data_IF_399338968942
#
_entry.id   IF_399338968942
#
_cell.length_a   1.000
_cell.length_b   1.000
_cell.length_c   1.000
_cell.angle_alpha   90.00
_cell.angle_beta   90.00
_cell.angle_gamma   90.00
#
_symmetry.space_group_name_H-M   'P 1'
#
loop_
_entity.id
_entity.type
_entity.pdbx_description
1 polymer ?
#
# COMPACT_ATOMS: atom_id res chain seq x y z
N UNK A 1 -41.07 -8.94 -23.78
CA UNK A 1 -40.24 -10.47 -24.29
C UNK A 1 -38.35 -9.51 -24.03
N UNK A 2 -37.89 -10.14 -23.33
CA UNK A 2 -36.37 -10.33 -22.64
C UNK A 2 -35.62 -8.85 -23.74
N UNK A 3 -34.81 -8.48 -23.30
CA UNK A 3 -33.29 -8.35 -22.29
C UNK A 3 -32.60 -6.65 -22.22
N UNK A 4 -32.24 -6.89 -20.90
CA UNK A 4 -30.82 -6.41 -20.80
C UNK A 4 -31.29 -5.07 -19.19
N UNK A 5 -30.56 -5.72 -17.96
CA UNK A 5 -29.25 -5.62 -17.66
C UNK A 5 -28.60 -4.45 -17.22
N UNK A 6 -28.23 -4.29 -16.02
CA UNK A 6 -27.04 -3.73 -15.09
C UNK A 6 -27.69 -3.47 -13.79
N UNK A 7 -26.86 -4.01 -12.69
CA UNK A 7 -25.84 -3.33 -11.83
C UNK A 7 -26.18 -2.74 -10.31
N UNK A 8 -25.62 -3.12 -9.30
CA UNK A 8 -24.78 -2.62 -9.15
C UNK A 8 -25.31 -1.48 -7.97
N UNK A 9 -25.34 -1.69 -6.44
CA UNK A 9 -25.97 -0.37 -6.10
C UNK A 9 -27.71 -0.57 -5.23
N UNK A 10 -27.70 -0.82 -4.00
CA UNK A 10 -29.10 -0.41 -3.66
C UNK A 10 -28.39 1.28 -2.63
N UNK A 11 -28.38 2.00 -3.69
CA UNK A 11 -28.87 3.43 -3.34
C UNK A 11 -30.24 3.74 -3.62
N UNK A 12 -30.53 2.98 -2.04
CA UNK A 12 -31.83 3.64 -1.95
C UNK A 12 -32.23 3.31 -0.48
N UNK A 13 -31.60 4.13 0.60
CA UNK A 13 -32.32 4.55 1.77
C UNK A 13 -33.80 4.76 1.76
N UNK A 14 -34.69 3.76 2.01
CA UNK A 14 -35.89 4.10 2.07
C UNK A 14 -36.36 3.14 3.72
N UNK A 15 -35.99 3.42 4.24
CA UNK A 15 -36.79 3.03 5.70
C UNK A 15 -38.02 3.76 6.07
N UNK A 16 -39.52 3.51 6.13
CA UNK A 16 -40.34 4.93 6.31
C UNK A 16 -40.21 4.77 7.85
N UNK A 17 -39.48 4.54 8.92
CA UNK A 17 -39.65 4.73 10.49
C UNK A 17 -38.66 3.61 11.29
N UNK A 18 -37.33 4.02 10.87
CA UNK A 18 -36.34 4.02 11.78
C UNK A 18 -35.77 4.53 11.42
N UNK A 19 -34.83 5.11 12.70
CA UNK A 19 -34.35 6.07 13.60
C UNK A 19 -33.12 5.74 12.67
N UNK A 20 -32.34 6.09 11.97
CA UNK A 20 -30.77 5.43 11.59
C UNK A 20 -29.84 5.82 12.50
N UNK A 21 -29.62 5.14 13.78
CA UNK A 21 -28.92 5.98 14.95
C UNK A 21 -27.59 5.93 13.74
N UNK A 22 -26.82 7.68 13.51
CA UNK A 22 -25.51 7.20 13.09
C UNK A 22 -24.84 6.91 14.17
N UNK A 23 -24.20 4.82 13.73
CA UNK A 23 -23.20 3.90 13.84
C UNK A 23 -21.80 4.70 13.77
N UNK A 24 -21.44 5.57 15.00
CA UNK A 24 -19.78 6.06 15.02
C UNK A 24 -19.15 5.01 14.46
N UNK A 25 -18.56 5.12 13.58
CA UNK A 25 -17.24 4.18 13.02
C UNK A 25 -15.63 4.23 13.65
N UNK A 26 -16.32 4.59 15.19
CA UNK A 26 -15.27 4.20 16.59
C UNK A 26 -14.72 2.81 16.57
N UNK A 27 -14.24 1.73 15.69
CA UNK A 27 -13.77 0.74 16.06
C UNK A 27 -12.53 0.42 14.96
N UNK A 28 -11.99 0.91 14.63
CA UNK A 28 -10.61 0.45 13.69
C UNK A 28 -9.50 1.36 14.12
N UNK A 29 -9.58 1.43 15.84
CA UNK A 29 -8.47 1.83 16.59
C UNK A 29 -7.07 0.74 16.48
N UNK A 30 -7.02 0.47 15.76
CA UNK A 30 -5.66 -0.38 15.84
C UNK A 30 -3.99 0.53 16.54
N UNK A 31 -4.20 -0.01 17.46
CA UNK A 31 -2.49 0.43 18.03
C UNK A 31 -1.58 0.61 17.59
N UNK A 32 -0.66 1.49 16.19
CA UNK A 32 0.13 1.32 15.43
C UNK A 32 1.04 1.34 16.56
N UNK A 33 1.72 -0.07 16.63
CA UNK A 33 3.21 0.17 17.37
C UNK A 33 4.18 0.51 16.58
N UNK A 34 4.52 1.71 16.67
CA UNK A 34 5.73 2.49 15.85
C UNK A 34 6.64 1.72 16.07
N UNK A 35 6.89 0.19 14.88
CA UNK A 35 8.15 0.09 14.24
C UNK A 35 8.23 0.98 12.96
N UNK A 36 9.55 1.13 12.75
CA UNK A 36 10.22 1.74 11.67
C UNK A 36 9.83 0.76 10.30
N UNK A 37 9.10 2.04 9.68
CA UNK A 37 8.51 1.39 8.34
C UNK A 37 9.34 0.72 7.45
N UNK A 38 10.86 1.38 7.52
CA UNK A 38 11.83 0.58 6.58
C UNK A 38 12.24 -0.84 7.47
N UNK A 39 12.25 -1.29 8.79
CA UNK A 39 12.16 -2.61 8.93
C UNK A 39 11.41 -3.65 8.67
N UNK A 40 10.22 -2.74 8.16
CA UNK A 40 8.68 -4.12 7.99
C UNK A 40 8.93 -4.62 6.54
N UNK A 41 9.33 -3.16 5.81
CA UNK A 41 9.86 -3.66 4.42
C UNK A 41 11.05 -4.38 3.65
N UNK A 42 12.15 -4.22 5.11
CA UNK A 42 13.30 -4.92 4.89
C UNK A 42 12.83 -6.74 5.08
N UNK A 43 12.27 -6.94 6.33
CA UNK A 43 11.11 -8.34 6.52
C UNK A 43 10.47 -8.83 5.33
N UNK A 44 9.58 -7.87 4.89
CA UNK A 44 9.00 -8.25 3.92
C UNK A 44 9.52 -9.06 2.47
N UNK A 45 10.52 -8.23 2.18
CA UNK A 45 10.76 -8.49 1.01
C UNK A 45 11.83 -9.79 1.19
N UNK A 46 12.24 -9.84 2.37
CA UNK A 46 12.94 -11.54 2.80
C UNK A 46 11.76 -12.65 2.74
N UNK A 47 10.45 -12.24 3.11
CA UNK A 47 9.28 -13.27 2.81
C UNK A 47 9.19 -13.20 1.98
N UNK A 48 9.05 -12.53 1.11
CA UNK A 48 8.26 -12.53 -0.27
C UNK A 48 9.16 -12.08 -1.29
N UNK A 49 10.56 -12.20 -2.10
CA UNK A 49 11.60 -11.64 -2.87
C UNK A 49 10.72 -11.77 -3.86
N UNK A 50 9.83 -12.88 -4.38
CA UNK A 50 9.82 -12.51 -5.90
C UNK A 50 8.58 -11.78 -6.44
N UNK A 51 7.44 -11.40 -5.22
CA UNK A 51 6.83 -10.39 -5.70
C UNK A 51 7.01 -9.15 -6.10
N UNK A 52 6.10 -8.56 -7.02
CA UNK A 52 6.57 -7.34 -7.60
C UNK A 52 5.52 -5.99 -6.43
N UNK A 53 6.80 -5.31 -6.31
CA UNK A 53 7.00 -4.07 -5.01
C UNK A 53 6.87 -2.98 -5.88
N UNK A 54 6.94 -2.36 -6.82
CA UNK A 54 6.89 -1.32 -7.30
C UNK A 54 6.31 -1.71 -9.08
N UNK A 55 5.16 -1.10 -9.25
CA UNK A 55 5.34 -0.59 -10.70
C UNK A 55 5.10 0.47 -11.06
N UNK A 56 6.05 1.21 -12.59
CA UNK A 56 5.72 2.48 -13.03
C UNK A 56 5.65 2.55 -14.81
N UNK A 57 5.66 3.32 -15.22
CA UNK A 57 5.99 3.72 -16.50
C UNK A 57 7.02 4.37 -17.21
N UNK A 58 8.05 4.35 -17.81
CA UNK A 58 9.16 4.72 -18.49
C UNK A 58 9.24 5.21 -19.80
N UNK A 59 9.01 6.11 -20.35
CA UNK A 59 8.27 6.39 -21.80
C UNK A 59 7.16 5.38 -22.16
N UNK A 60 7.59 4.59 -22.63
CA UNK A 60 6.11 3.85 -23.35
C UNK A 60 6.40 2.10 -23.46
N UNK A 61 6.92 2.35 -21.45
CA UNK A 61 7.12 0.66 -21.18
C UNK A 61 6.74 0.59 -19.78
N UNK A 62 6.17 -0.49 -19.60
CA UNK A 62 5.98 -0.48 -18.16
C UNK A 62 6.79 -1.63 -17.57
N UNK A 63 7.63 -0.67 -16.55
CA UNK A 63 8.59 -1.15 -15.55
C UNK A 63 7.94 -1.85 -14.79
N UNK A 64 8.78 -3.04 -13.75
CA UNK A 64 8.41 -3.50 -12.53
C UNK A 64 9.62 -4.09 -11.99
N UNK A 65 9.21 -4.09 -10.81
CA UNK A 65 10.34 -3.88 -9.77
C UNK A 65 9.78 -5.26 -8.69
N UNK A 66 10.87 -6.19 -7.81
CA UNK A 66 10.37 -6.75 -7.25
C UNK A 66 10.55 -6.46 -5.89
N UNK A 67 10.16 -7.21 -4.73
CA UNK A 67 10.75 -6.73 -3.69
C UNK A 67 12.22 -6.61 -3.25
N UNK A 68 12.93 -8.21 -3.93
CA UNK A 68 14.15 -8.49 -3.12
C UNK A 68 15.06 -7.46 -4.24
N UNK A 69 14.62 -6.63 -5.37
CA UNK A 69 15.34 -6.10 -6.68
C UNK A 69 15.07 -4.12 -5.98
N UNK A 70 14.09 -3.99 -5.11
CA UNK A 70 13.55 -2.93 -4.65
C UNK A 70 14.73 -2.38 -3.31
N UNK A 71 14.93 -3.68 -2.16
CA UNK A 71 15.65 -4.00 -0.91
C UNK A 71 16.95 -4.06 -1.66
N UNK A 72 17.41 -4.56 -2.74
CA UNK A 72 18.96 -4.25 -2.93
C UNK A 72 19.28 -3.04 -3.49
N UNK A 73 18.57 -2.28 -4.48
CA UNK A 73 18.73 -0.85 -5.10
C UNK A 73 18.62 -0.05 -3.50
N UNK A 74 17.77 -0.03 -2.76
CA UNK A 74 17.98 1.01 -1.88
C UNK A 74 18.56 0.41 -0.70
N UNK A 75 19.43 -0.76 -0.51
CA UNK A 75 20.97 -1.11 0.14
C UNK A 75 21.85 -0.58 -0.62
N UNK A 76 21.86 -0.52 -1.95
CA UNK A 76 23.08 0.28 -2.95
C UNK A 76 23.55 1.28 -2.92
N UNK A 77 22.31 2.37 -2.47
CA UNK A 77 22.06 3.73 -2.46
C UNK A 77 22.68 3.95 -1.22
N UNK A 78 21.99 3.73 -0.25
CA UNK A 78 22.36 3.78 1.31
C UNK A 78 24.13 3.06 1.56
N UNK A 79 24.46 2.64 0.98
CA UNK A 79 26.17 2.42 0.79
C UNK A 79 26.89 3.65 0.14
N UNK A 80 26.32 3.60 -1.18
CA UNK A 80 26.88 4.80 -1.82
C UNK A 80 26.69 5.98 -0.67
N UNK A 81 25.37 6.36 -0.35
CA UNK A 81 25.29 7.97 0.14
C UNK A 81 26.09 7.69 1.59
N UNK A 82 26.40 6.70 2.41
CA UNK A 82 27.50 6.78 3.39
C UNK A 82 29.18 6.80 3.03
N UNK A 83 29.57 6.12 1.98
CA UNK A 83 30.72 6.40 1.33
C UNK A 83 30.32 7.82 1.13
N UNK A 84 29.53 8.44 0.36
CA UNK A 84 29.94 9.65 -0.17
C UNK A 84 29.64 10.90 1.42
N UNK A 85 30.14 10.07 2.65
CA UNK A 85 30.00 11.28 3.74
C UNK A 85 28.65 11.60 4.54
N UNK A 86 27.53 10.72 3.61
CA UNK A 86 26.13 11.78 4.58
C UNK A 86 25.92 11.04 5.69
N UNK A 87 26.12 11.32 6.54
CA UNK A 87 25.96 11.05 8.03
C UNK A 87 24.57 11.56 8.42
N UNK A 88 23.76 10.53 8.73
CA UNK A 88 22.51 10.74 9.26
C UNK A 88 22.15 11.57 10.11
N UNK A 89 21.80 13.15 9.99
CA UNK A 89 22.20 14.13 11.10
C UNK A 89 22.52 14.93 10.84
N UNK A 90 22.13 16.08 10.30
CA UNK A 90 21.93 17.43 9.39
C UNK A 90 21.51 18.44 9.35
#
# INVERSE_FOLDING_TARGET
MTITGCSRFPTSCLCPNVRCERQSLAAAHHPYVAKHCITLFFQQASQTPQLVALIWMQEQQTCQLSYAELAQQALKLAHWLQLQGTLAGR
#
